data_IF_195419019178
#
_entry.id   IF_195419019178
#
_cell.length_a   1.000
_cell.length_b   1.000
_cell.length_c   1.000
_cell.angle_alpha   90.00
_cell.angle_beta   90.00
_cell.angle_gamma   90.00
#
_symmetry.space_group_name_H-M   'P 1'
#
loop_
_entity.id
_entity.type
_entity.pdbx_description
1 polymer ?
#
# COMPACT_ATOMS: atom_id res chain seq x y z
N UNK A 1 -10.72 -17.67 -12.18
CA UNK A 1 -9.21 -17.72 -11.99
C UNK A 1 -9.06 -16.17 -13.15
N UNK A 2 -8.95 -15.87 -15.07
CA UNK A 2 -8.63 -15.15 -15.59
C UNK A 2 -9.06 -13.62 -14.80
N UNK A 3 -10.10 -13.79 -14.67
CA UNK A 3 -11.15 -12.82 -14.31
C UNK A 3 -10.56 -12.39 -12.86
N UNK A 4 -10.50 -12.84 -11.90
CA UNK A 4 -9.77 -12.67 -10.86
C UNK A 4 -8.26 -11.74 -11.04
N UNK A 5 -7.03 -12.08 -11.48
CA UNK A 5 -5.91 -12.08 -11.63
C UNK A 5 -6.07 -10.34 -12.00
N UNK A 6 -7.24 -10.22 -13.83
CA UNK A 6 -7.30 -8.54 -13.80
C UNK A 6 -8.49 -8.04 -13.06
N UNK A 7 -8.84 -8.49 -12.04
CA UNK A 7 -9.68 -7.80 -10.78
C UNK A 7 -8.53 -7.42 -10.04
N UNK A 8 -7.48 -7.98 -9.40
CA UNK A 8 -6.34 -7.72 -8.68
C UNK A 8 -5.66 -7.10 -9.36
N UNK A 9 -5.25 -7.27 -10.48
CA UNK A 9 -4.24 -6.42 -10.91
C UNK A 9 -4.79 -4.96 -11.40
N UNK A 10 -6.25 -4.63 -11.56
CA UNK A 10 -6.85 -3.26 -11.70
C UNK A 10 -7.09 -2.73 -9.96
N UNK A 11 -7.66 -3.30 -8.99
CA UNK A 11 -7.74 -2.69 -7.65
C UNK A 11 -6.02 -2.39 -6.87
N UNK A 12 -5.37 -2.94 -7.91
CA UNK A 12 -3.93 -3.04 -6.97
C UNK A 12 -3.26 -1.84 -7.52
N UNK A 13 -3.78 -1.59 -9.07
CA UNK A 13 -2.89 -0.24 -9.82
C UNK A 13 -3.77 1.16 -9.52
N UNK A 14 -4.98 0.80 -9.26
CA UNK A 14 -6.01 1.91 -8.71
C UNK A 14 -5.47 2.24 -7.26
N UNK A 15 -5.64 1.88 -6.74
CA UNK A 15 -4.97 1.76 -5.31
C UNK A 15 -3.38 2.03 -4.95
N UNK A 16 -2.36 1.82 -5.63
CA UNK A 16 -0.94 2.15 -6.08
C UNK A 16 -1.38 3.62 -6.08
N UNK A 17 -1.79 3.78 -7.39
CA UNK A 17 -2.01 5.69 -7.87
C UNK A 17 -2.81 6.60 -7.11
N UNK A 18 -3.81 6.09 -6.23
CA UNK A 18 -4.66 7.43 -5.57
C UNK A 18 -4.21 6.37 -4.13
N UNK A 19 -3.22 5.67 -3.46
CA UNK A 19 -2.73 5.79 -2.55
C UNK A 19 -1.00 6.79 -2.34
N UNK A 20 -0.71 7.12 -3.63
CA UNK A 20 0.81 7.69 -3.80
C UNK A 20 -0.11 9.04 -3.99
N UNK A 21 -1.23 9.24 -4.54
CA UNK A 21 -1.33 10.58 -4.95
C UNK A 21 -1.71 11.35 -3.14
N UNK A 22 -2.81 10.38 -2.81
CA UNK A 22 -3.19 11.25 -0.93
C UNK A 22 -1.75 11.06 -0.38
N UNK A 23 -0.64 10.71 -0.44
CA UNK A 23 0.45 10.32 0.33
C UNK A 23 0.68 9.30 1.44
N UNK A 24 -0.44 8.39 1.56
CA UNK A 24 -0.68 7.08 2.38
C UNK A 24 -0.49 5.92 2.01
N UNK A 25 -0.32 5.17 0.78
CA UNK A 25 1.01 4.17 0.09
C UNK A 25 -0.38 2.86 -0.31
N UNK A 26 -1.33 3.40 -0.39
CA UNK A 26 -2.64 2.47 -0.82
C UNK A 26 -2.97 1.38 0.32
N UNK A 27 -2.36 1.43 1.45
CA UNK A 27 -3.02 0.17 2.68
C UNK A 27 -4.04 0.22 2.96
N UNK A 28 -5.22 1.23 2.95
CA UNK A 28 -6.19 1.61 3.00
C UNK A 28 -7.12 0.79 2.25
N UNK A 29 -6.66 1.18 1.09
CA UNK A 29 -7.81 -0.08 0.31
C UNK A 29 -7.55 -1.34 0.02
N UNK A 30 -5.97 -1.33 0.03
CA UNK A 30 -5.43 -3.02 -0.35
C UNK A 30 -6.08 -3.94 0.79
N UNK A 31 -5.56 -3.40 2.22
CA UNK A 31 -6.16 -4.44 3.09
C UNK A 31 -7.50 -4.90 3.07
N UNK A 32 -8.80 -3.61 2.63
CA UNK A 32 -10.00 -4.28 3.22
C UNK A 32 -10.44 -4.98 2.05
N UNK A 33 -9.79 -4.83 0.61
CA UNK A 33 -10.00 -5.16 -0.65
C UNK A 33 -9.54 -7.09 -0.40
N UNK A 34 -8.75 -7.27 0.16
CA UNK A 34 -7.83 -8.06 -0.32
C UNK A 34 -8.60 -9.38 0.70
N UNK A 35 -9.24 -8.93 2.15
CA UNK A 35 -9.77 -9.71 3.59
C UNK A 35 -11.55 -9.56 2.68
N UNK A 36 -11.81 -8.56 1.92
CA UNK A 36 -13.38 -8.82 1.28
C UNK A 36 -13.12 -10.03 0.26
N UNK A 37 -12.02 -9.81 -0.60
CA UNK A 37 -12.46 -10.62 -1.73
C UNK A 37 -11.95 -12.44 -1.61
N UNK A 38 -11.03 -11.97 -0.48
CA UNK A 38 -10.26 -13.59 0.39
C UNK A 38 -11.07 -14.32 1.43
N UNK A 39 -10.84 -13.36 2.09
CA UNK A 39 -11.39 -13.95 3.45
C UNK A 39 -13.02 -14.27 3.49
N UNK A 40 -13.96 -12.99 3.05
CA UNK A 40 -14.90 -13.23 2.79
C UNK A 40 -16.09 -13.57 1.90
N UNK A 41 -15.35 -13.76 0.85
CA UNK A 41 -15.87 -14.01 -0.49
C UNK A 41 -15.14 -15.67 -1.34
N UNK A 42 -14.63 -16.31 -0.32
CA UNK A 42 -13.47 -17.22 -0.65
C UNK A 42 -13.12 -17.19 -2.06
N UNK A 43 -12.91 -16.18 -2.85
CA UNK A 43 -12.28 -16.29 -4.45
C UNK A 43 -10.94 -16.11 -4.66
N UNK A 44 -10.45 -16.55 -3.08
CA UNK A 44 -8.70 -16.13 -3.36
C UNK A 44 -8.82 -17.21 -1.80
N UNK A 45 -8.45 -18.41 -2.60
CA UNK A 45 -8.16 -19.73 -1.45
C UNK A 45 -6.74 -19.43 -1.22
N UNK A 46 -7.01 -19.78 0.58
CA UNK A 46 -5.63 -19.62 1.21
C UNK A 46 -5.22 -18.40 2.02
N UNK A 47 -6.06 -17.18 1.61
CA UNK A 47 -5.98 -15.91 2.14
C UNK A 47 -6.71 -15.77 3.03
N UNK A 48 -5.61 -15.98 4.25
CA UNK A 48 -6.27 -15.61 5.70
C UNK A 48 -6.28 -13.58 5.94
N UNK A 49 -6.62 -13.24 7.17
CA UNK A 49 -6.31 -11.70 7.37
C UNK A 49 -4.82 -11.32 7.56
N UNK A 50 -4.12 -12.47 8.53
CA UNK A 50 -2.57 -12.04 8.70
C UNK A 50 -2.12 -12.36 7.06
N UNK A 51 -2.22 -12.72 6.19
CA UNK A 51 -1.62 -12.91 4.64
C UNK A 51 -2.14 -11.51 3.76
N UNK A 52 -3.62 -11.09 4.02
CA UNK A 52 -3.75 -9.75 3.32
C UNK A 52 -3.55 -8.95 3.97
N UNK A 53 -2.88 -8.53 5.80
CA UNK A 53 -2.19 -7.26 6.13
C UNK A 53 -0.91 -7.49 5.71
N UNK A 54 -0.12 -8.45 5.51
CA UNK A 54 1.02 -8.74 5.72
C UNK A 54 1.96 -8.47 3.79
N UNK A 55 0.87 -9.27 2.42
CA UNK A 55 0.88 -8.59 1.55
C UNK A 55 0.94 -7.01 1.52
N UNK A 56 -0.17 -6.41 1.85
CA UNK A 56 -0.30 -4.73 1.82
C UNK A 56 0.89 -4.20 2.25
N UNK A 57 1.21 -4.51 3.55
CA UNK A 57 2.57 -3.95 4.07
C UNK A 57 3.97 -4.08 2.91
N UNK A 58 4.48 -5.24 2.51
CA UNK A 58 5.02 -5.42 1.32
C UNK A 58 4.89 -4.23 -0.17
N UNK A 59 3.21 -4.15 0.12
CA UNK A 59 3.51 -3.21 -1.37
C UNK A 59 3.22 -1.86 -0.87
N UNK A 60 2.80 -1.63 0.48
CA UNK A 60 2.94 -0.03 0.97
C UNK A 60 4.41 0.11 1.30
N UNK A 61 5.61 -0.44 1.42
CA UNK A 61 7.29 -0.23 1.29
C UNK A 61 7.14 0.27 -0.10
N UNK A 62 7.01 -0.65 -0.98
CA UNK A 62 7.37 -0.46 -2.32
C UNK A 62 7.39 0.66 -2.84
N UNK A 63 5.88 0.77 -2.43
CA UNK A 63 5.15 1.96 -3.34
C UNK A 63 5.68 3.41 -2.59
N UNK A 64 5.55 3.50 -1.31
CA UNK A 64 5.80 4.68 -0.52
C UNK A 64 7.08 4.90 -0.66
N UNK A 65 8.08 4.14 -1.14
CA UNK A 65 9.52 4.32 -1.18
C UNK A 65 9.27 4.94 -2.32
N UNK A 66 8.81 4.57 -3.75
CA UNK A 66 8.72 5.10 -5.07
C UNK A 66 8.47 5.85 -5.34
N UNK A 67 7.15 6.31 -4.25
CA UNK A 67 6.43 7.44 -3.78
C UNK A 67 7.54 8.44 -3.94
N UNK A 68 8.13 8.77 -2.51
CA UNK A 68 9.05 9.45 -1.68
C UNK A 68 10.36 9.52 -2.94
N UNK A 69 11.29 8.91 -3.39
CA UNK A 69 12.00 8.94 -4.53
C UNK A 69 11.20 9.67 -5.73
N UNK A 70 10.11 9.48 -6.10
CA UNK A 70 9.66 10.43 -6.93
C UNK A 70 8.98 12.34 -6.36
N UNK A 71 8.74 11.64 -5.85
CA UNK A 71 8.12 13.37 -4.64
C UNK A 71 9.96 14.42 -4.64
N UNK A 72 10.99 13.45 -4.31
CA UNK A 72 12.31 14.12 -3.49
C UNK A 72 12.87 14.31 -4.96
N UNK A 73 13.25 13.92 -6.36
CA UNK A 73 13.09 14.22 -7.76
C UNK A 73 12.44 15.44 -8.23
N UNK A 74 11.06 15.98 -7.89
CA UNK A 74 11.08 16.81 -8.33
C UNK A 74 10.82 17.89 -6.92
N UNK A 75 11.90 17.80 -6.08
CA UNK A 75 11.91 19.00 -5.23
C UNK A 75 11.04 19.48 -4.71
N UNK A 76 9.77 18.74 -4.07
CA UNK A 76 8.39 18.94 -3.73
C UNK A 76 8.56 18.16 -2.28
N UNK A 77 9.81 18.02 -1.52
CA UNK A 77 9.82 17.13 -0.55
C UNK A 77 10.47 18.12 0.81
N UNK A 78 9.90 18.72 1.64
CA UNK A 78 10.54 18.97 2.55
C UNK A 78 11.25 18.11 3.45
N UNK A 79 12.48 18.51 3.13
CA UNK A 79 13.84 17.03 3.33
C UNK A 79 14.17 17.30 4.99
N UNK A 80 13.85 18.71 5.53
CA UNK A 80 14.89 19.00 7.14
C UNK A 80 13.35 18.47 7.56
N UNK A 81 12.28 18.85 7.88
CA UNK A 81 10.80 18.36 8.80
C UNK A 81 10.33 17.01 7.88
N UNK A 82 10.71 16.75 6.80
CA UNK A 82 10.61 14.87 6.48
C UNK A 82 11.57 13.94 7.27
N UNK A 83 12.27 14.43 7.69
CA UNK A 83 13.55 13.35 8.49
C UNK A 83 13.12 13.70 9.87
N UNK A 84 12.92 14.88 10.55
CA UNK A 84 11.96 15.30 12.08
C UNK A 84 11.18 13.63 12.12
N UNK A 85 9.95 13.73 11.34
CA UNK A 85 8.79 12.86 10.75
C UNK A 85 9.36 11.50 11.18
N UNK A 86 10.58 11.37 10.00
CA UNK A 86 10.86 9.85 10.34
C UNK A 86 11.48 9.07 11.20
N UNK A 87 12.02 10.15 11.93
CA UNK A 87 12.49 9.81 13.10
C UNK A 87 11.38 9.64 14.80
N UNK A 88 10.28 10.20 14.10
CA UNK A 88 9.43 9.94 15.53
C UNK A 88 8.39 8.98 14.75
N UNK A 89 8.28 8.74 13.59
CA UNK A 89 7.58 7.70 13.15
C UNK A 89 8.34 6.13 13.71
N UNK A 90 9.13 5.88 13.20
CA UNK A 90 10.03 5.25 13.59
C UNK A 90 9.66 4.19 14.97
N UNK A 91 9.77 5.34 15.48
CA UNK A 91 9.52 4.14 17.20
C UNK A 91 7.63 4.12 17.55
N UNK A 92 6.90 5.12 17.22
CA UNK A 92 5.61 5.11 16.66
C UNK A 92 5.05 3.27 15.59
N UNK A 93 5.82 3.33 14.62
CA UNK A 93 5.28 2.24 14.25
C UNK A 93 5.77 0.64 14.53
N UNK A 94 6.58 0.66 15.66
CA UNK A 94 6.65 -0.61 15.64
C UNK A 94 6.22 -0.57 17.64
#
# INVERSE_FOLDING_TARGET
MFLTMILLVLIGLLSAVLGSLVGIGGGIIIVPTLVYLGVNHHLLHGITTQIAIGTSSVILIVTGLSSSVGYLKTKQVDIKNGSIFLFGLLPGSL
#
